data_IF_538368199871
#
_entry.id   IF_538368199871
#
_cell.length_a   1.000
_cell.length_b   1.000
_cell.length_c   1.000
_cell.angle_alpha   90.00
_cell.angle_beta   90.00
_cell.angle_gamma   90.00
#
_symmetry.space_group_name_H-M   'P 1'
#
loop_
_entity.id
_entity.type
_entity.pdbx_description
1 polymer ?
#
# COMPACT_ATOMS: atom_id res chain seq x y z
N UNK A 1 -3.83 11.62 9.48
CA UNK A 1 -2.53 12.07 8.80
C UNK A 1 -2.58 12.42 7.31
N UNK A 2 -1.77 13.76 6.94
CA UNK A 2 -2.14 13.61 5.47
C UNK A 2 -1.86 12.73 4.64
N UNK A 3 -1.78 11.97 4.10
CA UNK A 3 -1.32 11.42 3.24
C UNK A 3 -0.59 11.56 1.86
N UNK A 4 -1.55 13.17 1.17
CA UNK A 4 -0.52 13.67 0.11
C UNK A 4 0.49 13.98 0.59
N UNK A 5 0.86 14.57 2.37
CA UNK A 5 2.05 15.06 2.41
C UNK A 5 3.14 13.49 2.56
N UNK A 6 3.09 12.49 2.97
CA UNK A 6 3.60 11.55 3.34
C UNK A 6 4.07 10.64 1.50
N UNK A 7 2.98 10.93 0.83
CA UNK A 7 3.25 10.62 -0.76
C UNK A 7 4.43 11.68 -1.51
N UNK A 8 4.16 12.94 -0.88
CA UNK A 8 4.88 14.20 -1.94
C UNK A 8 6.68 14.64 -1.23
N UNK A 9 6.40 14.06 0.18
CA UNK A 9 7.72 14.01 0.74
C UNK A 9 8.35 12.82 0.72
N UNK A 10 8.28 11.78 0.28
CA UNK A 10 9.10 10.63 -0.22
C UNK A 10 9.00 9.89 1.15
N UNK A 11 7.88 9.64 1.96
CA UNK A 11 8.22 8.82 3.25
C UNK A 11 8.11 7.87 3.14
N UNK A 12 8.94 6.99 3.51
CA UNK A 12 9.64 5.74 4.02
C UNK A 12 9.95 5.07 4.95
N UNK A 13 9.17 5.97 6.76
CA UNK A 13 8.67 5.88 7.78
C UNK A 13 7.85 4.52 8.31
N UNK A 14 7.52 4.00 6.86
CA UNK A 14 6.50 2.72 6.50
C UNK A 14 7.08 1.34 6.90
N UNK A 15 6.30 0.25 8.05
CA UNK A 15 7.00 -0.60 8.74
C UNK A 15 5.49 -1.98 8.07
N UNK A 16 6.36 -3.08 8.19
CA UNK A 16 5.06 -4.43 8.09
C UNK A 16 5.64 -4.67 9.65
N UNK A 17 4.88 -4.84 10.82
CA UNK A 17 5.02 -5.67 11.62
C UNK A 17 4.30 -6.91 12.12
N UNK A 18 4.40 -7.65 12.59
CA UNK A 18 3.38 -9.14 13.55
C UNK A 18 3.55 -9.08 14.91
N UNK A 19 2.44 -8.83 15.36
CA UNK A 19 1.50 -8.76 16.29
C UNK A 19 1.16 -10.19 16.85
N UNK A 20 1.85 -10.49 18.02
CA UNK A 20 1.81 -11.88 18.57
C UNK A 20 1.26 -11.90 19.68
N UNK A 21 0.00 -12.57 19.76
CA UNK A 21 -1.19 -13.23 20.95
C UNK A 21 -0.53 -13.54 21.87
N UNK A 22 -0.28 -14.55 22.12
CA UNK A 22 0.67 -15.60 23.43
C UNK A 22 1.70 -14.52 23.98
N UNK A 23 2.32 -13.61 23.78
CA UNK A 23 3.79 -12.71 24.59
C UNK A 23 3.24 -11.61 23.94
N UNK A 24 2.27 -11.20 23.82
CA UNK A 24 1.87 -9.86 23.04
C UNK A 24 3.39 -8.74 23.05
N UNK A 25 3.59 -9.31 21.72
CA UNK A 25 4.95 -8.93 21.24
C UNK A 25 4.99 -8.45 19.64
N UNK A 26 5.11 -7.20 19.67
CA UNK A 26 5.10 -6.67 18.63
C UNK A 26 6.74 -6.84 18.12
N UNK A 27 6.41 -7.38 16.60
CA UNK A 27 7.93 -7.44 16.13
C UNK A 27 7.92 -6.93 14.42
N UNK A 28 9.06 -6.09 14.65
CA UNK A 28 8.95 -5.38 13.14
C UNK A 28 9.50 -6.34 11.76
N UNK A 29 9.06 -6.56 11.00
CA UNK A 29 9.29 -7.74 10.07
C UNK A 29 9.96 -7.13 9.08
N UNK A 30 9.75 -5.72 8.44
CA UNK A 30 10.02 -4.99 7.16
C UNK A 30 10.16 -3.26 7.58
N UNK A 31 11.14 -2.82 7.46
CA UNK A 31 11.20 -1.28 7.59
C UNK A 31 11.37 -0.55 6.57
N UNK A 32 11.35 1.01 6.34
CA UNK A 32 12.41 1.65 5.21
C UNK A 32 10.92 1.62 4.36
N UNK A 33 9.70 1.18 4.22
CA UNK A 33 8.74 0.97 3.10
C UNK A 33 8.05 2.10 3.03
N UNK A 34 7.84 2.37 1.26
CA UNK A 34 7.50 3.54 0.78
C UNK A 34 5.77 3.83 0.88
N UNK A 35 5.48 4.50 1.78
CA UNK A 35 3.79 3.71 1.76
C UNK A 35 3.39 2.41 1.68
N UNK A 36 3.47 1.25 2.57
CA UNK A 36 2.79 0.66 2.47
C UNK A 36 1.11 0.52 3.22
N UNK A 37 0.53 -0.08 2.23
CA UNK A 37 -0.86 0.42 2.63
C UNK A 37 -2.27 -0.98 2.96
N UNK A 38 -1.93 -1.80 1.85
CA UNK A 38 -2.34 -3.00 1.99
C UNK A 38 -1.47 -4.22 2.45
N UNK A 39 -1.83 -5.41 3.09
CA UNK A 39 -1.72 -6.70 3.03
C UNK A 39 -2.05 -7.73 3.61
N UNK A 40 -1.73 -8.61 2.41
CA UNK A 40 -2.80 -9.95 2.62
C UNK A 40 -1.70 -11.36 2.72
N UNK A 41 -2.04 -12.28 3.71
CA UNK A 41 -1.72 -13.46 3.53
C UNK A 41 -1.99 -14.54 2.90
N UNK A 42 -0.96 -15.17 2.45
CA UNK A 42 -1.00 -16.28 1.69
C UNK A 42 -2.58 -17.58 1.97
N UNK A 43 -2.87 -18.51 1.43
CA UNK A 43 -4.07 -19.19 1.73
C UNK A 43 -3.39 -20.36 2.66
N UNK A 44 -2.11 -20.74 2.14
CA UNK A 44 -1.00 -21.87 2.89
C UNK A 44 -0.31 -20.94 4.03
N UNK A 45 0.10 -19.58 4.38
CA UNK A 45 0.40 -18.89 5.18
C UNK A 45 2.10 -18.95 4.81
N UNK A 46 2.68 -19.05 3.73
CA UNK A 46 3.88 -19.17 3.12
C UNK A 46 4.65 -18.17 2.86
N UNK A 47 3.72 -17.11 2.60
CA UNK A 47 3.97 -15.43 2.10
C UNK A 47 3.43 -14.76 2.41
N UNK A 48 3.42 -13.15 2.60
CA UNK A 48 2.51 -12.30 2.27
C UNK A 48 2.88 -11.16 1.31
N UNK A 49 1.44 -10.73 1.03
CA UNK A 49 1.83 -10.19 -0.30
C UNK A 49 1.80 -8.50 0.98
N UNK A 50 2.24 -7.32 0.15
CA UNK A 50 2.38 -6.12 0.72
C UNK A 50 2.42 -5.06 -0.60
N UNK A 51 1.32 -4.01 -0.56
CA UNK A 51 0.82 -2.98 -1.45
C UNK A 51 1.96 -1.65 -1.20
N UNK A 52 2.73 -1.51 -1.59
CA UNK A 52 4.15 -0.05 -1.76
C UNK A 52 3.31 1.04 -2.31
N UNK A 53 2.58 2.12 -1.80
CA UNK A 53 1.76 2.68 -3.36
C UNK A 53 2.12 3.48 -4.20
N UNK A 54 3.57 4.09 -3.56
CA UNK A 54 4.19 5.40 -3.71
C UNK A 54 5.05 4.72 -5.06
N UNK A 55 5.74 3.40 -5.19
CA UNK A 55 6.25 2.41 -5.74
C UNK A 55 4.98 1.78 -6.81
N UNK A 56 4.00 1.83 -6.53
CA UNK A 56 2.75 1.52 -7.46
C UNK A 56 3.21 -0.01 -7.92
N UNK A 57 3.07 -1.17 -6.60
CA UNK A 57 3.52 -2.45 -7.04
C UNK A 57 3.56 -2.89 -5.70
N UNK A 58 3.11 -4.03 -6.23
CA UNK A 58 2.81 -5.54 -4.92
C UNK A 58 4.53 -6.38 -4.32
N UNK A 59 4.70 -6.00 -3.21
CA UNK A 59 6.00 -6.71 -3.07
C UNK A 59 5.24 -8.17 -2.29
N UNK A 60 6.21 -9.59 -2.53
CA UNK A 60 6.37 -10.41 -1.57
C UNK A 60 7.07 -10.61 -0.18
N UNK A 61 6.50 -11.29 1.24
CA UNK A 61 7.65 -11.13 1.98
C UNK A 61 7.34 -13.14 2.25
N UNK A 62 8.44 -13.61 2.14
CA UNK A 62 8.41 -15.14 2.47
C UNK A 62 8.27 -15.31 4.17
N UNK A 63 7.78 -16.47 4.86
CA UNK A 63 7.41 -16.50 5.87
C UNK A 63 7.60 -18.14 6.03
N UNK A 64 7.40 -18.97 5.33
CA UNK A 64 7.61 -20.68 5.61
C UNK A 64 8.67 -21.23 4.66
N UNK A 65 9.11 -20.54 3.96
CA UNK A 65 10.13 -21.50 3.17
C UNK A 65 11.42 -21.45 3.26
N UNK A 66 12.52 -21.91 2.35
CA UNK A 66 13.45 -21.74 1.98
C UNK A 66 14.55 -20.15 2.17
N UNK A 67 13.37 -19.47 1.47
CA UNK A 67 13.37 -18.20 1.06
C UNK A 67 12.68 -16.79 2.13
N UNK A 68 12.76 -17.98 3.73
CA UNK A 68 11.71 -17.24 4.23
C UNK A 68 12.72 -16.07 5.08
N UNK A 69 12.15 -15.01 5.24
CA UNK A 69 12.65 -13.57 5.64
C UNK A 69 13.16 -12.43 4.39
N UNK A 70 12.97 -13.17 3.03
CA UNK A 70 13.49 -12.34 1.63
C UNK A 70 12.54 -11.72 1.22
N UNK A 71 12.59 -10.41 0.90
CA UNK A 71 11.67 -9.74 -0.26
C UNK A 71 11.67 -9.76 -1.58
N UNK A 72 10.48 -9.49 -2.39
CA UNK A 72 10.77 -9.43 -3.67
C UNK A 72 9.69 -9.08 -4.68
N UNK A 73 9.71 -8.42 -5.58
CA UNK A 73 8.39 -7.76 -6.45
C UNK A 73 7.74 -8.94 -6.99
N UNK A 74 6.61 -8.77 -6.35
CA UNK A 74 5.34 -9.70 -7.24
C UNK A 74 4.94 -9.19 -8.13
N UNK A 75 4.58 -8.12 -8.43
CA UNK A 75 4.14 -7.41 -9.88
C UNK A 75 4.09 -6.28 -9.45
N UNK A 76 4.67 -5.35 -10.95
CA UNK A 76 4.93 -4.09 -10.99
C UNK A 76 3.09 -3.43 -11.69
N UNK A 77 2.82 -2.15 -11.11
CA UNK A 77 1.25 -1.93 -11.48
C UNK A 77 1.41 -0.38 -12.18
N UNK A 78 0.27 0.06 -12.68
CA UNK A 78 0.38 0.98 -13.95
C UNK A 78 -0.13 2.17 -12.68
N UNK A 79 -0.72 2.23 -11.71
CA UNK A 79 -1.06 3.27 -10.46
C UNK A 79 -0.81 2.58 -9.24
N UNK A 80 -1.42 3.87 -8.21
CA UNK A 80 -1.46 3.98 -6.98
C UNK A 80 -1.99 2.77 -6.51
N UNK A 81 -1.63 1.82 -6.07
CA UNK A 81 -2.01 0.81 -5.14
C UNK A 81 -2.21 1.15 -3.74
N UNK A 82 -3.53 0.34 -3.27
CA UNK A 82 -4.62 0.61 -2.15
C UNK A 82 -3.92 -1.03 -1.33
N UNK A 83 -5.61 -1.58 -0.92
CA UNK A 83 -5.64 -2.76 0.05
C UNK A 83 -5.40 -3.85 -0.69
N UNK A 84 -4.59 -5.09 0.25
CA UNK A 84 -5.05 -6.30 -1.09
C UNK A 84 -5.62 -7.20 0.06
N UNK A 85 -6.54 -7.74 -1.04
CA UNK A 85 -7.30 -8.89 0.04
C UNK A 85 -7.06 -10.38 -0.98
N UNK A 86 -7.32 -11.29 -0.20
CA UNK A 86 -6.97 -12.45 -0.28
C UNK A 86 -8.34 -13.32 -1.26
N UNK A 87 -8.22 -13.67 -2.40
CA UNK A 87 -10.26 -14.26 -2.83
C UNK A 87 -10.50 -15.61 -2.10
N UNK A 88 -11.93 -15.82 -1.90
CA UNK A 88 -12.23 -16.96 -1.89
C UNK A 88 -11.61 -17.78 -2.98
N UNK A 89 -11.83 -17.56 -4.29
CA UNK A 89 -11.57 -18.40 -5.60
C UNK A 89 -10.37 -18.59 -5.88
N UNK A 90 -9.42 -17.89 -5.03
CA UNK A 90 -7.82 -18.33 -5.45
C UNK A 90 -7.60 -16.91 -6.39
N UNK A 91 -6.61 -16.55 -6.09
CA UNK A 91 -5.44 -15.16 -6.09
C UNK A 91 -5.76 -13.92 -5.28
N UNK A 92 -5.62 -13.06 -5.64
CA UNK A 92 -5.43 -11.97 -4.53
C UNK A 92 -6.24 -10.32 -5.40
N UNK A 93 -7.18 -9.59 -4.87
CA UNK A 93 -7.55 -8.61 -5.25
C UNK A 93 -6.97 -7.27 -5.02
N UNK A 94 -6.31 -6.25 -5.64
CA UNK A 94 -5.93 -5.00 -4.88
C UNK A 94 -6.62 -4.18 -5.80
N UNK A 95 -6.69 -3.17 -4.55
CA UNK A 95 -7.31 -1.89 -4.71
C UNK A 95 -6.14 -0.75 -5.85
N UNK A 96 -6.91 -0.14 -6.47
CA UNK A 96 -5.79 0.72 -7.53
C UNK A 96 -7.28 2.34 -7.56
N UNK A 97 -6.04 2.96 -7.33
CA UNK A 97 -7.20 4.39 -7.22
C UNK A 97 -6.63 5.11 -8.36
N UNK A 98 -6.03 5.19 -8.74
CA UNK A 98 -5.50 6.13 -10.52
C UNK A 98 -4.31 5.51 -10.85
N UNK A 99 -4.33 5.35 -12.39
CA UNK A 99 -3.26 5.61 -12.96
C UNK A 99 -1.78 6.67 -13.06
N UNK A 100 -0.69 6.44 -12.66
CA UNK A 100 0.12 7.14 -12.32
C UNK A 100 0.47 7.75 -13.56
N UNK A 101 0.12 8.91 -13.51
CA UNK A 101 0.06 10.21 -14.68
C UNK A 101 1.90 10.75 -14.42
N UNK A 102 2.77 10.77 -15.65
CA UNK A 102 4.25 11.41 -15.60
C UNK A 102 4.09 12.81 -15.12
N UNK A 103 3.41 13.44 -14.40
CA UNK A 103 3.67 14.44 -13.62
C UNK A 103 3.71 14.20 -12.35
N UNK A 104 2.83 13.39 -11.94
CA UNK A 104 2.86 12.69 -10.58
C UNK A 104 3.93 12.05 -10.51
N UNK A 105 4.68 10.98 -11.36
CA UNK A 105 5.86 10.40 -11.57
C UNK A 105 6.89 11.03 -11.16
N UNK A 106 6.81 12.72 -11.74
CA UNK A 106 7.91 13.30 -11.99
C UNK A 106 7.85 13.79 -10.09
N UNK A 107 6.83 14.37 -9.60
CA UNK A 107 6.79 15.07 -8.59
C UNK A 107 7.30 14.20 -7.29
N UNK A 108 6.83 12.84 -7.51
CA UNK A 108 6.96 12.26 -6.20
C UNK A 108 9.20 11.45 -6.48
N UNK A 109 9.32 11.50 -7.60
CA UNK A 109 10.65 11.56 -7.98
C UNK A 109 11.78 12.35 -7.55
N UNK A 110 11.01 13.51 -7.23
CA UNK A 110 11.62 14.60 -6.29
C UNK A 110 10.93 15.25 -5.66
N UNK A 111 11.46 14.35 -3.88
CA UNK A 111 10.89 15.01 -3.04
C UNK A 111 11.07 16.48 -2.33
N UNK A 112 12.32 17.61 -2.90
CA UNK A 112 12.43 18.30 -2.46
C UNK A 112 11.20 19.11 -2.74
N UNK A 113 10.67 19.12 -4.28
CA UNK A 113 9.58 19.81 -4.70
C UNK A 113 7.86 20.04 -3.98
N UNK A 114 7.81 18.22 -3.41
CA UNK A 114 6.79 17.95 -2.82
C UNK A 114 6.94 18.77 -1.24
N UNK A 115 8.47 18.70 -1.02
CA UNK A 115 8.46 19.09 0.51
C UNK A 115 8.52 20.85 0.26
N UNK A 116 8.72 21.19 -0.83
CA UNK A 116 8.59 22.97 -1.11
C UNK A 116 6.93 23.18 -0.98
N UNK A 117 6.05 22.28 -2.26
CA UNK A 117 4.67 22.41 -2.04
C UNK A 117 4.09 22.84 -0.79
N UNK A 118 4.58 21.65 0.14
CA UNK A 118 3.97 21.36 1.43
C UNK A 118 4.00 22.61 2.23
N UNK A 119 5.22 23.46 2.11
CA UNK A 119 5.53 25.19 2.49
C UNK A 119 4.56 26.34 2.81
N UNK A 120 3.77 26.07 1.11
CA UNK A 120 2.78 26.70 0.79
C UNK A 120 1.80 26.93 2.00
N UNK A 121 1.29 28.03 1.79
CA UNK A 121 -0.23 28.05 2.71
C UNK A 121 -1.11 27.30 1.61
N UNK A 122 -1.13 26.60 0.95
CA UNK A 122 -2.50 25.98 -0.19
C UNK A 122 -2.56 24.71 0.44
N UNK A 123 -4.00 24.03 0.84
CA UNK A 123 -4.85 23.05 1.30
C UNK A 123 -4.63 22.15 0.03
N UNK A 124 -3.29 21.31 -0.03
CA UNK A 124 -3.32 20.34 -1.31
C UNK A 124 -4.38 19.37 -1.22
N UNK A 125 -4.80 18.80 -0.36
CA UNK A 125 -6.02 17.85 -0.07
C UNK A 125 -7.08 18.81 -0.76
N UNK A 126 -7.94 20.18 -0.45
CA UNK A 126 -9.03 20.87 -0.92
C UNK A 126 -8.37 20.84 -2.75
N UNK A 127 -7.69 21.20 -3.01
CA UNK A 127 -7.20 21.15 -4.23
C UNK A 127 -7.21 20.14 -4.91
N UNK A 128 -6.76 19.04 -4.23
CA UNK A 128 -6.88 17.90 -5.32
C UNK A 128 -7.88 16.86 -5.17
N UNK A 129 -9.03 17.73 -4.20
CA UNK A 129 -10.47 17.13 -3.98
C UNK A 129 -11.02 17.91 -5.16
N UNK A 130 -11.25 19.14 -5.26
CA UNK A 130 -11.59 19.94 -6.41
C UNK A 130 -11.29 19.50 -7.84
N UNK A 131 -9.86 19.35 -7.97
CA UNK A 131 -9.76 18.50 -9.24
C UNK A 131 -9.82 16.87 -9.62
N UNK A 132 -10.22 16.74 -8.27
CA UNK A 132 -10.96 15.06 -8.77
C UNK A 132 -12.17 14.83 -9.31
N UNK A 133 -13.07 16.29 -8.88
CA UNK A 133 -14.78 16.53 -8.77
C UNK A 133 -14.26 17.09 -10.70
N UNK A 134 -14.16 17.91 -11.09
CA UNK A 134 -13.83 18.35 -12.35
C UNK A 134 -13.35 17.25 -13.06
N UNK A 135 -12.61 16.24 -12.83
CA UNK A 135 -12.03 15.06 -13.97
C UNK A 135 -12.84 13.56 -14.04
N UNK A 136 -13.94 13.65 -13.02
CA UNK A 136 -14.88 12.53 -12.81
C UNK A 136 -13.86 11.50 -12.20
N UNK A 137 -14.09 10.93 -11.48
CA UNK A 137 -13.35 9.99 -10.24
C UNK A 137 -13.73 8.55 -10.26
N UNK A 138 -13.04 7.96 -10.89
CA UNK A 138 -13.22 6.32 -10.62
C UNK A 138 -12.43 5.45 -11.69
N UNK A 139 -11.27 5.03 -12.32
CA UNK A 139 -11.07 3.86 -13.32
C UNK A 139 -10.82 2.28 -12.14
N UNK A 140 -12.29 1.33 -12.37
CA UNK A 140 -11.83 0.44 -11.94
C UNK A 140 -11.84 -0.53 -13.07
N UNK A 141 -10.32 -0.46 -13.12
CA UNK A 141 -9.70 -1.67 -14.05
C UNK A 141 -10.29 -3.71 -13.10
N UNK A 142 -10.74 -4.07 -13.80
CA UNK A 142 -11.16 -5.49 -13.44
C UNK A 142 -10.95 -6.48 -14.43
N UNK A 143 -10.85 -7.62 -13.57
CA UNK A 143 -11.09 -9.02 -14.54
C UNK A 143 -12.39 -8.87 -13.98
N UNK A 144 -13.32 -8.53 -13.87
CA UNK A 144 -14.75 -8.11 -13.57
C UNK A 144 -15.28 -8.25 -11.94
N UNK A 145 -16.11 -7.73 -11.15
CA UNK A 145 -16.74 -6.52 -11.94
C UNK A 145 -16.63 -5.48 -9.75
N UNK A 146 -16.32 -4.34 -9.77
CA UNK A 146 -16.18 -3.60 -8.72
C UNK A 146 -17.20 -2.85 -7.65
N UNK A 147 -17.16 -3.10 -6.42
CA UNK A 147 -17.77 -2.83 -5.11
C UNK A 147 -16.91 -1.77 -4.39
N UNK A 148 -17.28 -0.75 -4.11
CA UNK A 148 -16.64 0.23 -2.65
C UNK A 148 -17.07 -0.19 -1.32
N UNK A 149 -15.92 -0.26 -0.61
CA UNK A 149 -15.84 -0.41 0.72
C UNK A 149 -14.12 0.05 1.40
N UNK A 150 -14.16 1.31 2.32
CA UNK A 150 -12.73 1.47 2.88
C UNK A 150 -12.26 0.67 3.50
N UNK A 151 -11.36 -0.52 4.06
CA UNK A 151 -10.73 -1.53 4.40
C UNK A 151 -9.51 -0.73 5.09
N UNK A 152 -8.87 -0.97 6.41
CA UNK A 152 -7.63 -0.81 6.83
C UNK A 152 -6.78 -2.16 6.53
N UNK A 153 -5.54 -2.06 5.96
CA UNK A 153 -4.85 -3.48 5.85
C UNK A 153 -4.35 -4.28 7.20
N UNK A 154 -5.16 -5.32 7.69
CA UNK A 154 -4.92 -6.39 8.66
C UNK A 154 -5.09 -8.06 7.61
N UNK A 155 -3.87 -8.25 7.95
CA UNK A 155 -4.01 -9.76 7.46
C UNK A 155 -4.32 -10.71 9.30
N UNK A 156 -4.76 -11.75 9.15
CA UNK A 156 -4.32 -12.44 10.34
C UNK A 156 -3.98 -14.34 9.75
N UNK A 157 -2.91 -14.79 10.48
CA UNK A 157 -3.00 -15.75 10.33
C UNK A 157 -3.61 -17.06 10.80
N UNK A 158 -3.13 -18.51 10.73
CA UNK A 158 -3.60 -19.54 11.08
C UNK A 158 -3.25 -19.54 12.66
N UNK A 159 -2.15 -19.37 12.96
CA UNK A 159 -1.82 -19.74 14.58
C UNK A 159 -2.00 -18.06 15.11
N UNK A 160 -3.13 -17.32 14.57
CA UNK A 160 -3.23 -16.31 15.43
C UNK A 160 -2.52 -14.88 15.55
N UNK A 161 -1.42 -14.77 15.43
CA UNK A 161 -0.60 -13.98 14.67
C UNK A 161 -1.22 -12.83 13.47
N UNK A 162 -1.46 -11.50 13.99
CA UNK A 162 -1.63 -10.10 13.25
C UNK A 162 -0.55 -9.83 12.20
N UNK A 163 -1.00 -9.56 11.36
CA UNK A 163 0.46 -8.61 10.29
C UNK A 163 -0.47 -7.52 9.78
N UNK A 164 0.16 -6.38 9.69
CA UNK A 164 -0.09 -5.08 10.08
C UNK A 164 0.68 -3.75 8.84
N UNK A 165 0.40 -2.71 8.73
CA UNK A 165 1.37 -1.87 8.18
C UNK A 165 0.85 -0.37 9.11
N UNK A 166 1.57 0.20 9.04
CA UNK A 166 1.95 1.74 9.20
C UNK A 166 3.21 2.25 8.79
#
# INVERSE_FOLDING_TARGET
RNYIGSILSGDKTGRLMKYDFETNQVTVLLNNMSFPNGVALSKDGNYILIAETTKCRVLKYWLKTPKAGTLEVFAQLQGFVDNIKTSPREGFWVGMHSKREKIVEWLISHPWIGNALLRLPINLMKAHASLAKYRGSGLAVNLLFLRYHLFTGIARDLVGTYIFNI
#
